data_IF_352570234329
#
_entry.id   IF_352570234329
#
_cell.length_a   1.000
_cell.length_b   1.000
_cell.length_c   1.000
_cell.angle_alpha   90.00
_cell.angle_beta   90.00
_cell.angle_gamma   90.00
#
_symmetry.space_group_name_H-M   'P 1'
#
loop_
_entity.id
_entity.type
_entity.pdbx_description
1 polymer ?
#
# COMPACT_ATOMS: atom_id res chain seq x y z
N UNK A 1 47.40 -8.17 -50.70
CA UNK A 1 47.07 -8.74 -49.33
C UNK A 1 45.82 -8.54 -48.99
N UNK A 2 45.04 -9.81 -48.87
CA UNK A 2 43.52 -10.45 -48.32
C UNK A 2 44.04 -9.61 -47.05
N UNK A 3 42.99 -9.68 -46.17
CA UNK A 3 41.42 -10.27 -45.95
C UNK A 3 40.43 -9.16 -45.58
N UNK A 4 39.69 -9.03 -45.00
CA UNK A 4 38.57 -9.47 -45.35
C UNK A 4 38.03 -10.20 -43.79
N UNK A 5 36.63 -9.87 -43.13
CA UNK A 5 35.88 -10.06 -41.87
C UNK A 5 34.93 -11.52 -42.48
N UNK A 6 33.92 -12.23 -42.06
CA UNK A 6 33.59 -12.38 -40.38
C UNK A 6 33.56 -14.14 -40.27
N UNK A 7 33.15 -14.16 -39.05
CA UNK A 7 32.87 -15.55 -38.71
C UNK A 7 31.86 -15.47 -37.50
N UNK A 8 30.81 -15.98 -36.90
CA UNK A 8 29.58 -16.89 -37.44
C UNK A 8 29.70 -18.25 -36.62
N UNK A 9 28.98 -18.78 -35.96
CA UNK A 9 29.17 -20.05 -35.17
C UNK A 9 28.10 -20.54 -35.37
N UNK A 10 28.43 -22.13 -35.80
CA UNK A 10 27.32 -23.11 -36.94
C UNK A 10 26.51 -23.85 -36.09
N UNK A 11 25.21 -24.13 -36.72
CA UNK A 11 24.43 -24.93 -36.48
C UNK A 11 24.38 -26.03 -37.07
N UNK A 12 24.47 -26.88 -36.88
CA UNK A 12 24.83 -28.92 -37.60
C UNK A 12 23.37 -28.87 -38.38
N UNK A 13 23.16 -28.82 -39.43
CA UNK A 13 21.59 -29.56 -40.19
C UNK A 13 22.67 -30.85 -40.90
N UNK A 14 21.94 -31.89 -40.01
CA UNK A 14 21.80 -33.47 -40.97
C UNK A 14 20.42 -33.36 -41.98
N UNK A 15 20.93 -33.22 -43.20
CA UNK A 15 20.04 -33.72 -44.13
C UNK A 15 20.34 -35.16 -44.67
N UNK A 16 18.49 -35.82 -44.80
CA UNK A 16 18.18 -37.02 -45.14
C UNK A 16 16.72 -37.12 -45.65
N UNK A 17 17.01 -37.69 -47.24
CA UNK A 17 16.24 -37.07 -48.38
C UNK A 17 14.44 -36.96 -48.41
N UNK A 18 14.14 -36.70 -49.27
CA UNK A 18 12.24 -36.46 -49.85
C UNK A 18 11.97 -37.87 -49.92
N UNK A 19 10.82 -38.69 -49.36
CA UNK A 19 10.16 -39.43 -50.70
C UNK A 19 8.83 -39.42 -49.85
N UNK A 20 7.63 -38.77 -50.46
CA UNK A 20 6.40 -39.50 -50.50
C UNK A 20 5.07 -38.53 -49.16
N UNK A 21 4.23 -38.00 -49.63
CA UNK A 21 3.22 -37.63 -49.19
C UNK A 21 2.52 -38.74 -48.24
N UNK A 22 1.87 -38.78 -47.04
CA UNK A 22 0.69 -39.18 -46.26
C UNK A 22 0.44 -38.38 -45.06
N UNK A 23 -0.88 -38.43 -44.57
CA UNK A 23 -1.51 -37.40 -44.33
C UNK A 23 -1.94 -38.38 -42.63
N UNK A 24 -1.27 -37.85 -41.27
CA UNK A 24 -1.83 -37.99 -40.09
C UNK A 24 -1.49 -37.35 -38.99
N UNK A 25 -2.30 -36.33 -38.39
CA UNK A 25 -1.95 -35.61 -36.82
C UNK A 25 -0.62 -35.18 -36.27
N UNK A 26 -0.40 -33.94 -36.17
CA UNK A 26 0.45 -32.67 -35.65
C UNK A 26 0.35 -33.12 -34.25
N UNK A 27 1.32 -33.76 -33.40
CA UNK A 27 1.36 -33.89 -32.32
C UNK A 27 2.08 -32.49 -31.95
N UNK A 28 1.27 -31.26 -31.25
CA UNK A 28 2.02 -29.94 -31.11
C UNK A 28 3.20 -30.63 -29.57
N UNK A 29 4.20 -29.58 -29.52
CA UNK A 29 5.49 -29.75 -28.56
C UNK A 29 5.15 -29.89 -27.03
N UNK A 30 4.73 -30.58 -26.65
CA UNK A 30 4.65 -30.64 -25.22
C UNK A 30 6.09 -29.85 -24.20
N UNK A 31 5.84 -29.07 -23.68
CA UNK A 31 7.05 -27.76 -22.84
C UNK A 31 6.74 -29.26 -21.73
N UNK A 32 7.59 -29.93 -20.72
CA UNK A 32 7.74 -30.29 -20.14
C UNK A 32 8.55 -29.57 -19.17
N UNK A 33 7.29 -29.07 -18.42
CA UNK A 33 7.72 -28.55 -16.81
C UNK A 33 8.91 -29.19 -16.11
N UNK A 34 9.87 -28.31 -15.83
CA UNK A 34 11.02 -28.78 -14.83
C UNK A 34 10.06 -28.95 -12.91
N UNK A 35 9.74 -30.03 -12.75
CA UNK A 35 9.07 -29.79 -11.30
C UNK A 35 9.90 -29.97 -10.53
N UNK A 36 10.06 -29.38 -9.10
CA UNK A 36 10.24 -28.97 -8.05
C UNK A 36 10.72 -30.22 -7.43
N UNK A 37 11.54 -31.17 -7.59
CA UNK A 37 12.21 -31.90 -6.83
C UNK A 37 13.44 -31.47 -6.62
N UNK A 38 14.29 -30.29 -7.52
CA UNK A 38 15.52 -29.88 -7.01
C UNK A 38 15.68 -29.49 -6.02
N UNK A 39 14.07 -28.10 -5.25
CA UNK A 39 13.72 -27.18 -4.20
C UNK A 39 13.63 -28.52 -2.81
N UNK A 40 13.07 -29.75 -3.11
CA UNK A 40 13.25 -30.27 -2.25
C UNK A 40 14.21 -31.34 -1.65
N UNK A 41 14.77 -31.13 -2.78
CA UNK A 41 16.20 -32.21 -1.99
C UNK A 41 17.52 -31.35 -1.25
N UNK A 42 17.08 -29.92 -1.49
CA UNK A 42 18.01 -28.48 -1.40
C UNK A 42 17.60 -28.29 0.45
N UNK A 43 15.97 -28.46 0.19
CA UNK A 43 15.08 -28.03 1.45
C UNK A 43 15.66 -29.41 2.91
N UNK A 44 15.62 -30.40 2.05
CA UNK A 44 15.99 -31.75 3.35
C UNK A 44 17.19 -31.68 3.81
N UNK A 45 18.62 -30.92 2.85
CA UNK A 45 19.69 -31.05 3.19
C UNK A 45 19.89 -30.00 4.06
N UNK A 46 19.51 -28.22 3.60
CA UNK A 46 19.10 -27.63 4.84
C UNK A 46 18.50 -28.07 6.24
N UNK A 47 17.64 -28.75 6.15
CA UNK A 47 17.14 -28.96 7.44
C UNK A 47 18.29 -29.98 8.57
N UNK A 48 18.82 -31.12 7.37
CA UNK A 48 19.57 -32.05 8.24
C UNK A 48 20.52 -30.96 8.82
N UNK A 49 21.37 -29.86 8.00
CA UNK A 49 22.17 -29.36 8.48
C UNK A 49 21.98 -28.42 9.81
N UNK A 50 20.42 -27.98 9.41
CA UNK A 50 20.08 -27.16 10.86
C UNK A 50 20.71 -28.01 12.19
N UNK A 51 20.49 -29.32 12.00
CA UNK A 51 20.57 -29.99 13.51
C UNK A 51 22.17 -30.33 14.00
N UNK A 52 23.45 -29.93 12.79
CA UNK A 52 24.86 -30.23 12.96
C UNK A 52 25.00 -28.61 13.17
N UNK A 53 24.63 -27.48 13.37
CA UNK A 53 25.71 -26.13 13.44
C UNK A 53 25.10 -25.82 14.89
N UNK A 54 26.20 -25.21 15.90
CA UNK A 54 26.35 -24.96 17.18
C UNK A 54 26.20 -23.94 17.25
N UNK A 55 26.64 -22.89 15.86
CA UNK A 55 26.78 -21.80 16.00
C UNK A 55 25.93 -20.86 15.85
N UNK A 56 25.55 -19.88 16.41
CA UNK A 56 24.31 -18.67 16.23
C UNK A 56 24.66 -18.51 14.62
N UNK A 57 25.62 -17.95 14.06
CA UNK A 57 25.58 -17.23 12.78
C UNK A 57 25.43 -18.01 11.64
N UNK A 58 25.84 -19.64 12.37
CA UNK A 58 25.82 -20.39 10.62
C UNK A 58 24.11 -20.85 10.78
N UNK A 59 23.66 -21.17 12.36
CA UNK A 59 22.27 -21.22 12.01
C UNK A 59 21.44 -20.15 11.55
N UNK A 60 21.68 -19.00 11.74
CA UNK A 60 20.90 -18.33 11.14
C UNK A 60 21.16 -18.11 9.79
N UNK A 61 22.25 -18.19 8.60
CA UNK A 61 22.62 -18.09 8.10
C UNK A 61 21.64 -19.63 7.14
N UNK A 62 21.70 -21.17 8.05
CA UNK A 62 21.22 -22.01 6.88
C UNK A 62 19.08 -21.67 7.17
N UNK A 63 19.18 -21.11 8.29
CA UNK A 63 17.49 -21.03 8.57
C UNK A 63 17.09 -19.85 7.25
N UNK A 64 17.88 -18.64 6.60
CA UNK A 64 17.79 -17.83 5.73
C UNK A 64 18.02 -18.70 4.14
N UNK A 65 18.66 -19.57 4.10
CA UNK A 65 19.19 -20.38 2.79
C UNK A 65 17.86 -21.22 2.86
N UNK A 66 17.69 -21.76 4.11
CA UNK A 66 16.56 -22.69 3.83
C UNK A 66 14.50 -22.19 3.58
N UNK A 67 14.81 -20.76 3.86
CA UNK A 67 13.61 -19.68 3.20
C UNK A 67 13.30 -19.55 2.20
N UNK A 68 14.71 -19.69 1.33
CA UNK A 68 14.76 -19.54 0.12
C UNK A 68 14.53 -20.59 -1.01
N UNK A 69 14.40 -21.75 -0.02
CA UNK A 69 14.10 -23.20 -0.79
C UNK A 69 12.99 -23.92 -0.57
N UNK A 70 12.12 -23.37 0.31
CA UNK A 70 10.60 -23.45 0.75
C UNK A 70 10.15 -24.33 -0.70
N UNK A 71 8.81 -25.82 -0.39
CA UNK A 71 8.74 -25.55 0.79
C UNK A 71 9.22 -27.07 1.69
N UNK A 72 8.73 -27.23 2.76
CA UNK A 72 9.64 -28.04 3.65
C UNK A 72 8.61 -29.53 3.42
N UNK A 73 9.39 -30.70 4.09
CA UNK A 73 8.91 -31.80 3.54
C UNK A 73 7.91 -31.99 5.12
N UNK A 74 9.17 -31.85 6.61
CA UNK A 74 9.03 -31.54 7.57
C UNK A 74 9.00 -30.53 8.24
N UNK A 75 8.25 -30.42 9.28
CA UNK A 75 7.86 -29.29 10.19
C UNK A 75 9.02 -29.96 11.14
N UNK A 76 9.22 -31.20 11.57
CA UNK A 76 9.69 -31.66 13.00
C UNK A 76 11.28 -30.93 13.60
N UNK A 77 12.59 -30.69 11.95
CA UNK A 77 13.52 -30.21 12.74
C UNK A 77 13.45 -28.89 12.89
N UNK A 78 12.30 -27.99 12.66
CA UNK A 78 12.27 -26.45 12.99
C UNK A 78 11.65 -26.78 14.27
N UNK A 79 10.96 -27.09 14.84
CA UNK A 79 10.43 -27.06 16.14
C UNK A 79 11.46 -28.06 16.92
N UNK A 80 12.24 -28.91 16.74
CA UNK A 80 13.43 -29.39 17.63
C UNK A 80 14.67 -28.42 17.98
N UNK A 81 14.57 -27.62 16.29
CA UNK A 81 15.67 -26.42 16.74
C UNK A 81 14.90 -25.13 17.48
N UNK A 82 13.90 -24.83 17.14
CA UNK A 82 13.68 -23.92 18.59
C UNK A 82 13.57 -24.33 19.81
N UNK A 83 13.20 -25.29 20.37
CA UNK A 83 12.81 -25.58 21.71
C UNK A 83 14.70 -25.66 21.91
N UNK A 84 15.87 -26.51 21.40
CA UNK A 84 16.97 -26.34 21.48
C UNK A 84 17.63 -25.02 21.87
N UNK A 85 17.68 -23.86 20.84
CA UNK A 85 18.16 -23.30 21.32
C UNK A 85 17.46 -22.17 21.77
N UNK A 86 18.26 -21.26 22.76
CA UNK A 86 18.18 -20.83 23.67
C UNK A 86 18.16 -19.15 23.57
N UNK A 87 18.74 -18.68 22.00
CA UNK A 87 19.55 -17.47 21.68
C UNK A 87 17.76 -17.14 21.25
N UNK A 88 17.46 -15.94 21.43
CA UNK A 88 15.37 -15.22 20.77
C UNK A 88 15.52 -14.94 19.42
N UNK A 89 16.52 -14.59 19.10
CA UNK A 89 17.06 -14.10 17.45
C UNK A 89 16.42 -15.42 16.64
N UNK A 90 17.31 -16.19 16.91
CA UNK A 90 17.23 -17.72 16.61
C UNK A 90 15.90 -18.19 16.21
N UNK A 91 15.22 -17.95 17.88
CA UNK A 91 13.87 -18.55 17.94
C UNK A 91 12.85 -17.70 16.83
N UNK A 92 12.68 -16.21 17.06
CA UNK A 92 12.16 -15.65 16.15
C UNK A 92 12.43 -15.75 14.58
N UNK A 93 13.64 -16.07 13.90
CA UNK A 93 13.28 -16.50 12.89
C UNK A 93 12.84 -17.57 12.55
N UNK A 94 13.21 -18.67 12.92
CA UNK A 94 12.45 -20.30 13.02
C UNK A 94 10.49 -20.27 13.22
N UNK A 95 10.49 -19.29 13.99
CA UNK A 95 8.79 -18.92 13.89
C UNK A 95 8.75 -17.72 12.99
N UNK A 96 9.63 -17.09 12.41
CA UNK A 96 9.21 -16.14 11.17
C UNK A 96 9.18 -17.34 9.87
N UNK A 97 9.98 -18.23 9.70
CA UNK A 97 9.72 -19.28 8.78
C UNK A 97 8.95 -20.42 9.03
N UNK A 98 8.42 -20.60 9.89
CA UNK A 98 6.89 -21.68 10.08
C UNK A 98 5.72 -20.52 9.89
N UNK A 99 5.65 -19.57 9.91
CA UNK A 99 4.82 -18.64 9.21
C UNK A 99 4.37 -18.64 7.91
N UNK A 100 6.22 -18.56 7.05
CA UNK A 100 6.24 -18.71 5.54
C UNK A 100 5.99 -20.18 5.74
N UNK A 101 5.93 -21.00 6.19
CA UNK A 101 5.86 -22.61 5.34
C UNK A 101 4.23 -22.91 5.50
N UNK A 102 3.30 -21.90 6.60
CA UNK A 102 1.82 -21.92 6.90
C UNK A 102 1.15 -21.57 5.01
N UNK A 103 2.41 -21.33 4.85
CA UNK A 103 1.37 -20.31 3.35
C UNK A 103 1.19 -20.96 2.18
N UNK A 104 2.07 -22.62 2.48
CA UNK A 104 1.72 -23.78 1.22
C UNK A 104 0.58 -24.17 1.32
N UNK A 105 0.11 -24.58 -0.08
CA UNK A 105 -0.41 -25.67 0.16
C UNK A 105 -0.65 -27.13 1.20
N UNK A 106 -1.80 -27.33 1.45
CA UNK A 106 -1.33 -29.04 1.82
C UNK A 106 -0.18 -28.90 3.50
N UNK A 107 0.43 -27.73 4.14
CA UNK A 107 0.37 -27.62 5.33
C UNK A 107 -0.25 -27.79 6.58
N UNK A 108 -0.37 -28.25 7.56
CA UNK A 108 -1.57 -28.63 8.44
C UNK A 108 -1.20 -27.21 9.17
N UNK A 109 -1.89 -26.03 9.11
CA UNK A 109 -1.62 -24.84 9.54
C UNK A 109 -2.24 -24.99 11.10
N UNK A 110 -3.21 -25.76 11.41
CA UNK A 110 -4.09 -25.73 12.51
C UNK A 110 -2.78 -26.42 13.65
N UNK A 111 -1.65 -27.56 13.31
CA UNK A 111 -0.74 -28.02 14.20
C UNK A 111 0.33 -26.96 14.53
N UNK A 112 0.73 -26.30 13.37
CA UNK A 112 1.49 -25.07 13.53
C UNK A 112 0.79 -24.31 15.09
N UNK A 113 0.08 -23.74 14.63
CA UNK A 113 -1.22 -22.63 15.22
C UNK A 113 -1.28 -23.48 16.44
N UNK A 114 -1.34 -24.64 16.97
CA UNK A 114 -1.72 -25.05 18.47
C UNK A 114 -0.28 -25.35 19.04
N UNK A 115 0.94 -25.61 18.29
CA UNK A 115 2.11 -25.31 19.06
C UNK A 115 2.66 -24.32 19.38
N UNK A 116 2.43 -22.98 18.66
CA UNK A 116 2.79 -21.47 18.67
C UNK A 116 2.08 -21.11 19.87
N UNK A 117 0.40 -21.75 20.11
CA UNK A 117 -0.38 -21.23 21.14
C UNK A 117 -0.07 -21.84 22.42
N UNK A 118 0.74 -23.04 22.56
CA UNK A 118 1.41 -23.58 23.64
C UNK A 118 2.72 -22.68 24.56
N UNK A 119 3.15 -21.99 23.38
CA UNK A 119 4.09 -21.27 23.67
C UNK A 119 3.93 -20.34 23.86
N UNK A 120 2.91 -19.67 23.65
CA UNK A 120 1.68 -18.48 24.23
C UNK A 120 1.75 -18.37 25.97
N UNK A 121 0.99 -20.05 25.87
CA UNK A 121 -0.02 -19.84 26.74
C UNK A 121 1.06 -20.93 28.02
N UNK A 122 1.82 -20.30 28.95
CA UNK A 122 2.81 -20.78 29.91
C UNK A 122 1.54 -22.12 30.92
N UNK A 123 0.39 -21.88 31.33
CA UNK A 123 -0.91 -21.67 31.82
C UNK A 123 -1.91 -22.77 30.90
N UNK A 124 -1.88 -24.43 30.91
CA UNK A 124 -2.65 -25.10 30.26
C UNK A 124 -3.99 -25.37 30.78
N UNK A 125 -5.04 -25.01 29.77
CA UNK A 125 -6.75 -25.90 30.41
C UNK A 125 -7.54 -26.05 28.84
N UNK A 126 -7.25 -27.00 28.23
CA UNK A 126 -8.64 -27.63 27.68
C UNK A 126 -9.69 -27.61 26.77
N UNK A 127 -9.86 -28.00 26.21
CA UNK A 127 -10.52 -28.73 24.67
C UNK A 127 -12.28 -27.95 24.73
N UNK A 128 -12.44 -27.99 23.25
CA UNK A 128 -13.40 -27.65 22.35
C UNK A 128 -13.06 -27.02 21.07
N UNK A 129 -13.00 -27.50 19.74
CA UNK A 129 -12.41 -27.31 19.01
C UNK A 129 -12.58 -25.35 18.02
N UNK A 130 -13.96 -25.57 18.09
CA UNK A 130 -14.79 -24.07 17.59
C UNK A 130 -14.62 -23.19 19.08
N UNK A 131 -14.66 -23.99 20.25
CA UNK A 131 -14.92 -22.61 21.66
C UNK A 131 -13.37 -22.56 21.50
N UNK A 132 -12.59 -23.21 20.91
CA UNK A 132 -10.71 -23.03 21.03
C UNK A 132 -10.19 -22.33 20.31
N UNK A 133 -10.64 -22.18 18.73
CA UNK A 133 -10.60 -20.84 17.97
C UNK A 133 -11.14 -19.65 18.27
N UNK A 134 -12.34 -19.47 19.03
CA UNK A 134 -12.41 -18.07 19.45
C UNK A 134 -11.92 -17.80 20.42
N UNK A 135 -11.29 -18.71 21.55
CA UNK A 135 -10.45 -18.43 22.84
C UNK A 135 -9.41 -17.99 22.50
N UNK A 136 -9.05 -18.59 21.44
CA UNK A 136 -7.77 -18.55 20.68
C UNK A 136 -7.01 -16.90 20.19
N UNK A 137 -8.26 -16.66 19.40
CA UNK A 137 -8.18 -15.41 18.43
C UNK A 137 -8.24 -14.13 19.57
N UNK A 138 -9.43 -14.81 20.56
CA UNK A 138 -9.36 -13.13 21.81
C UNK A 138 -7.98 -13.18 22.71
N UNK A 139 -7.74 -14.40 23.11
CA UNK A 139 -6.34 -14.91 23.69
C UNK A 139 -4.83 -13.95 22.46
N UNK A 140 -4.67 -13.86 21.41
CA UNK A 140 -3.63 -13.69 20.66
C UNK A 140 -4.15 -11.65 20.57
N UNK A 141 -5.22 -11.60 20.48
CA UNK A 141 -5.87 -10.35 20.37
C UNK A 141 -5.75 -10.03 21.71
N UNK A 142 -5.89 -10.52 22.92
CA UNK A 142 -5.15 -9.89 24.07
C UNK A 142 -3.48 -9.36 24.73
N UNK A 143 -3.34 -10.23 23.61
CA UNK A 143 -1.56 -10.33 23.52
C UNK A 143 -1.18 -9.35 22.81
N UNK A 144 -1.39 -9.01 22.02
CA UNK A 144 -1.39 -7.77 20.69
C UNK A 144 -1.30 -6.77 21.36
N UNK A 145 -2.59 -6.39 21.93
CA UNK A 145 -2.59 -5.29 22.40
C UNK A 145 -1.85 -4.58 23.89
N UNK A 146 -1.49 -5.56 24.31
CA UNK A 146 -0.57 -5.43 25.42
C UNK A 146 0.57 -5.21 25.15
N UNK A 147 1.59 -5.99 23.86
CA UNK A 147 2.57 -5.08 23.61
C UNK A 147 2.22 -4.38 22.37
N UNK A 148 1.03 -3.39 22.05
CA UNK A 148 1.23 -2.14 21.53
C UNK A 148 1.77 -0.70 22.21
N UNK A 149 2.31 -0.95 23.93
CA UNK A 149 3.17 -0.32 24.24
C UNK A 149 4.56 -0.44 24.51
N UNK A 150 4.78 -1.59 23.41
CA UNK A 150 6.38 -1.77 23.37
C UNK A 150 7.23 -0.97 22.81
N UNK A 151 8.37 -0.60 23.33
CA UNK A 151 9.34 0.29 23.08
C UNK A 151 9.83 -0.07 21.32
N UNK A 152 9.88 -1.22 20.85
CA UNK A 152 10.28 -1.66 19.59
C UNK A 152 9.11 -1.27 18.64
N UNK A 153 8.94 -0.36 17.44
CA UNK A 153 8.13 -0.42 16.58
C UNK A 153 7.74 -1.71 15.93
N UNK A 154 8.47 -2.21 15.45
CA UNK A 154 8.31 -3.30 15.28
C UNK A 154 7.30 -4.44 15.84
N UNK A 155 7.68 -4.30 17.06
CA UNK A 155 6.81 -5.46 17.72
C UNK A 155 5.18 -4.31 17.71
N UNK A 156 5.19 -3.37 17.54
CA UNK A 156 3.38 -2.24 17.08
C UNK A 156 3.18 -2.55 16.41
N UNK A 157 3.95 -2.65 15.33
CA UNK A 157 3.60 -2.63 13.71
C UNK A 157 2.94 -4.38 13.64
N UNK A 158 3.48 -5.32 14.50
CA UNK A 158 3.13 -6.59 13.99
C UNK A 158 1.86 -6.74 14.92
N UNK A 159 1.71 -6.46 16.07
CA UNK A 159 0.29 -6.38 16.87
C UNK A 159 -0.89 -5.54 16.18
N UNK A 160 -0.84 -4.64 15.96
CA UNK A 160 -1.43 -3.76 15.01
C UNK A 160 -2.04 -4.65 13.68
N UNK A 161 -1.14 -5.26 12.98
CA UNK A 161 -1.30 -6.40 11.91
C UNK A 161 -2.03 -7.40 12.59
N UNK A 162 -1.98 -8.03 13.60
CA UNK A 162 -2.22 -8.90 13.93
C UNK A 162 -3.83 -8.55 14.26
N UNK A 163 -3.83 -7.76 15.07
CA UNK A 163 -5.42 -6.72 15.70
C UNK A 163 -6.48 -7.12 14.61
N UNK A 164 -6.07 -6.33 13.41
CA UNK A 164 -6.47 -5.90 12.22
C UNK A 164 -6.92 -7.33 11.45
N UNK A 165 -6.36 -8.38 11.58
CA UNK A 165 -6.77 -9.86 11.16
C UNK A 165 -7.24 -10.32 11.94
N UNK A 166 -7.65 -10.45 13.05
CA UNK A 166 -8.30 -10.82 14.03
C UNK A 166 -9.34 -10.57 14.55
N UNK A 167 -9.51 -9.38 14.68
CA UNK A 167 -10.69 -8.68 15.17
C UNK A 167 -11.84 -8.97 14.60
N UNK A 168 -12.85 -9.81 14.84
CA UNK A 168 -13.95 -9.82 14.57
C UNK A 168 -15.24 -8.42 15.16
N UNK A 169 -15.29 -7.46 14.42
CA UNK A 169 -16.63 -6.60 15.09
C UNK A 169 -17.81 -6.89 15.31
N UNK A 170 -17.83 -7.83 16.22
CA UNK A 170 -19.16 -8.08 16.59
C UNK A 170 -18.91 -7.45 17.89
N UNK A 171 -20.12 -6.46 18.50
CA UNK A 171 -20.40 -5.42 19.13
C UNK A 171 -20.47 -6.15 21.26
N UNK A 172 -20.11 -7.03 20.79
CA UNK A 172 -19.57 -7.76 22.24
C UNK A 172 -17.85 -7.09 22.50
N UNK A 173 -17.87 -5.99 23.05
CA UNK A 173 -16.91 -5.31 23.65
C UNK A 173 -16.11 -6.47 24.86
N UNK A 174 -15.36 -6.88 24.66
CA UNK A 174 -14.40 -7.18 25.81
C UNK A 174 -14.06 -6.00 26.52
N UNK A 175 -15.03 -5.55 27.83
CA UNK A 175 -14.96 -4.22 28.34
C UNK A 175 -13.43 -4.08 28.78
N UNK A 176 -13.00 -2.85 27.56
CA UNK A 176 -11.84 -2.27 27.81
C UNK A 176 -12.04 -1.08 28.75
N UNK A 177 -11.35 -1.69 30.09
CA UNK A 177 -10.89 -1.29 31.29
C UNK A 177 -9.42 -0.34 31.08
N UNK A 178 -9.76 0.59 30.23
CA UNK A 178 -8.96 1.68 29.49
C UNK A 178 -8.94 3.12 30.43
N UNK A 179 -8.71 4.22 31.09
CA UNK A 179 -9.16 5.17 31.30
C UNK A 179 -9.08 6.21 29.76
N UNK A 180 -9.99 6.38 28.83
CA UNK A 180 -10.45 6.54 27.85
C UNK A 180 -11.71 6.61 27.46
N UNK A 181 -12.42 7.55 26.54
CA UNK A 181 -13.63 6.74 25.87
C UNK A 181 -13.70 5.96 25.40
N UNK A 182 -14.86 5.12 24.95
CA UNK A 182 -14.21 3.63 24.55
C UNK A 182 -14.71 3.76 23.16
N UNK A 183 -13.11 3.53 22.55
CA UNK A 183 -12.71 3.64 21.37
C UNK A 183 -12.68 2.36 21.27
N UNK A 184 -13.56 1.46 20.50
CA UNK A 184 -13.65 0.16 19.90
C UNK A 184 -12.09 -0.16 19.43
N UNK A 185 -12.04 -1.27 18.57
CA UNK A 185 -10.78 -1.25 17.96
C UNK A 185 -10.22 -0.44 17.10
N UNK A 186 -11.04 0.10 15.86
CA UNK A 186 -11.14 0.83 15.20
C UNK A 186 -10.70 2.19 15.54
N UNK A 187 -11.07 2.78 16.92
CA UNK A 187 -10.44 3.88 17.30
C UNK A 187 -9.10 3.80 17.94
N UNK A 188 -8.96 2.80 18.84
CA UNK A 188 -7.66 2.27 19.08
C UNK A 188 -6.32 2.18 17.76
N UNK A 189 -6.92 1.53 17.08
CA UNK A 189 -5.93 1.29 15.45
C UNK A 189 -5.87 2.72 15.03
N UNK A 190 -7.03 3.62 14.72
CA UNK A 190 -6.84 5.30 14.26
C UNK A 190 -5.72 5.94 15.12
N UNK A 191 -5.73 5.46 16.77
CA UNK A 191 -4.76 6.27 17.35
C UNK A 191 -3.23 6.50 17.11
N UNK A 192 -2.96 4.50 16.60
CA UNK A 192 -1.90 4.93 16.15
C UNK A 192 -1.37 5.01 14.83
N UNK A 193 -2.14 6.37 13.88
CA UNK A 193 -1.76 6.73 13.24
C UNK A 193 -1.50 8.17 13.19
N UNK A 194 -0.74 8.62 14.20
CA UNK A 194 0.05 9.27 14.87
C UNK A 194 0.63 9.40 15.74
N UNK A 195 1.51 7.82 15.60
CA UNK A 195 2.65 7.15 16.49
C UNK A 195 3.66 8.04 15.43
N UNK A 196 4.56 8.54 16.67
CA UNK A 196 6.27 8.53 15.81
C UNK A 196 6.94 8.07 15.44
N UNK A 197 6.45 6.63 14.80
CA UNK A 197 7.32 5.79 14.12
C UNK A 197 6.44 6.00 12.78
N UNK A 198 7.15 6.16 11.58
CA UNK A 198 6.13 6.33 10.37
C UNK A 198 5.46 4.72 9.82
N UNK A 199 6.56 3.56 10.32
CA UNK A 199 6.19 2.15 10.16
C UNK A 199 4.50 1.80 11.09
N UNK A 200 4.30 2.36 12.11
CA UNK A 200 3.42 2.34 13.34
C UNK A 200 2.37 2.77 12.44
N UNK A 201 2.77 4.18 12.49
CA UNK A 201 1.36 4.83 11.51
C UNK A 201 1.16 4.05 10.24
N UNK A 202 2.22 3.36 9.31
CA UNK A 202 1.17 2.97 8.38
C UNK A 202 0.84 1.48 8.53
N UNK A 203 1.37 0.81 9.56
CA UNK A 203 0.36 -0.52 10.26
C UNK A 203 -0.50 -0.52 10.47
N UNK A 204 -1.44 0.65 11.16
CA UNK A 204 -2.20 1.26 11.97
C UNK A 204 -3.72 1.28 10.74
N UNK A 205 -3.15 2.01 9.75
CA UNK A 205 -3.92 2.66 8.73
C UNK A 205 -4.26 1.16 7.59
N UNK A 206 -2.78 0.75 7.72
CA UNK A 206 -3.19 -0.44 6.76
C UNK A 206 -4.19 -2.01 7.53
N UNK A 207 -3.89 -1.91 9.28
CA UNK A 207 -5.14 -2.93 9.84
C UNK A 207 -6.38 -2.43 9.86
N UNK A 208 -6.48 -0.90 9.27
CA UNK A 208 -7.86 -0.25 9.01
C UNK A 208 -8.66 -1.25 8.04
N UNK A 209 -7.78 -0.51 6.80
CA UNK A 209 -7.85 -1.10 5.57
C UNK A 209 -7.99 -2.74 5.52
N UNK A 210 -7.54 -3.62 6.61
CA UNK A 210 -7.57 -4.94 6.49
C UNK A 210 -9.22 -5.31 7.13
N UNK A 211 -9.65 -4.49 8.50
CA UNK A 211 -10.52 -4.64 9.02
C UNK A 211 -11.87 -4.37 8.08
N UNK A 212 -11.97 -3.36 6.77
CA UNK A 212 -12.67 -2.82 5.80
C UNK A 212 -12.38 -4.35 4.80
N UNK A 213 -11.95 -4.92 4.57
CA UNK A 213 -11.45 -6.20 3.42
C UNK A 213 -12.27 -7.06 3.90
N UNK A 214 -12.17 -7.71 5.25
CA UNK A 214 -13.33 -8.58 6.19
C UNK A 214 -14.42 -7.66 6.24
N UNK A 215 -15.07 -7.16 5.55
CA UNK A 215 -16.29 -6.78 5.59
C UNK A 215 -17.05 -6.00 6.90
N UNK A 216 -15.75 -5.29 7.61
CA UNK A 216 -16.58 -4.52 8.80
C UNK A 216 -16.50 -2.98 8.21
N UNK A 217 -17.82 -2.51 8.77
CA UNK A 217 -18.03 -1.33 8.42
C UNK A 217 -17.21 0.04 9.42
N UNK A 218 -16.21 0.88 8.60
CA UNK A 218 -15.46 1.47 9.26
C UNK A 218 -16.57 2.91 9.78
N UNK A 219 -15.62 3.23 11.06
CA UNK A 219 -16.55 4.77 11.64
C UNK A 219 -15.65 5.78 10.74
N UNK A 220 -16.62 6.96 11.11
CA UNK A 220 -16.34 8.08 10.43
C UNK A 220 -15.04 9.13 10.87
N UNK A 221 -14.60 8.95 11.89
CA UNK A 221 -13.50 9.09 12.79
C UNK A 221 -12.00 8.58 11.82
N UNK A 222 -12.54 7.08 11.55
CA UNK A 222 -11.45 6.51 10.54
C UNK A 222 -11.15 7.37 9.03
N UNK A 223 -12.40 7.93 8.67
CA UNK A 223 -12.42 9.10 7.57
C UNK A 223 -11.88 10.09 7.54
N UNK A 224 -11.87 10.83 8.57
CA UNK A 224 -11.46 12.26 9.44
C UNK A 224 -9.27 11.69 9.78
N UNK A 225 -9.21 10.87 10.06
CA UNK A 225 -7.89 10.68 10.30
C UNK A 225 -7.27 10.14 9.21
N UNK A 226 -7.77 9.32 8.19
CA UNK A 226 -6.87 9.27 6.74
C UNK A 226 -6.86 10.66 5.79
N UNK A 227 -7.96 11.22 6.39
CA UNK A 227 -7.50 12.46 5.68
C UNK A 227 -7.13 13.77 6.39
N UNK A 228 -6.73 13.19 7.66
CA UNK A 228 -5.44 14.75 8.21
C UNK A 228 -3.99 13.32 7.72
N UNK A 229 -4.04 11.98 7.22
CA UNK A 229 -2.57 11.63 7.38
C UNK A 229 -2.41 11.30 5.76
N UNK A 230 -3.27 12.22 4.67
CA UNK A 230 -2.87 12.46 3.56
C UNK A 230 -1.62 13.59 3.20
N UNK A 231 -1.81 14.51 4.59
CA UNK A 231 -0.19 15.56 4.09
C UNK A 231 0.90 14.78 5.49
N UNK A 232 1.20 13.91 5.62
CA UNK A 232 2.02 12.82 6.30
C UNK A 232 3.30 13.00 5.88
N UNK A 233 4.40 13.00 6.14
CA UNK A 233 5.77 13.21 5.96
C UNK A 233 5.99 12.18 4.82
N UNK A 234 6.08 10.62 5.73
CA UNK A 234 6.07 9.81 4.86
C UNK A 234 4.96 9.05 3.44
N UNK A 235 6.06 8.52 2.83
CA UNK A 235 4.89 8.43 1.48
C UNK A 235 4.10 6.59 1.55
N UNK A 236 4.68 5.75 2.02
CA UNK A 236 3.99 4.92 3.01
C UNK A 236 2.69 4.71 3.82
N UNK A 237 2.74 5.89 5.12
CA UNK A 237 1.21 6.92 5.50
C UNK A 237 0.26 6.98 4.13
N UNK A 238 0.49 7.87 3.52
CA UNK A 238 0.10 8.70 2.35
C UNK A 238 -0.54 7.26 1.46
N UNK A 239 0.03 6.78 1.18
CA UNK A 239 -0.31 5.53 0.51
C UNK A 239 -1.78 4.94 1.41
N UNK A 240 -1.16 4.39 1.99
CA UNK A 240 -2.39 3.69 3.22
C UNK A 240 -3.61 4.95 3.61
N UNK A 241 -3.23 6.09 3.20
CA UNK A 241 -4.44 7.08 3.68
C UNK A 241 -5.45 7.26 2.36
N UNK A 242 -4.48 7.83 1.43
CA UNK A 242 -5.80 7.57 0.02
C UNK A 242 -6.17 6.64 -0.34
N UNK A 243 -5.66 5.19 -0.15
CA UNK A 243 -6.53 3.52 -0.01
C UNK A 243 -7.75 3.66 1.24
N UNK A 244 -7.53 4.27 2.17
CA UNK A 244 -9.09 4.32 3.38
C UNK A 244 -9.80 5.64 2.23
N UNK A 245 -9.34 6.59 2.17
CA UNK A 245 -10.40 7.87 1.13
C UNK A 245 -10.70 7.52 0.39
N UNK A 246 -10.21 6.66 -0.38
CA UNK A 246 -11.23 5.54 -1.51
C UNK A 246 -12.53 4.81 -1.17
N UNK A 247 -12.06 3.80 -0.30
CA UNK A 247 -12.96 2.76 0.10
C UNK A 247 -13.84 3.95 0.78
N UNK A 248 -13.89 4.60 1.47
CA UNK A 248 -14.93 5.38 2.83
C UNK A 248 -15.67 5.97 1.40
N UNK A 249 -15.43 6.39 -0.12
CA UNK A 249 -15.86 6.94 -1.17
C UNK A 249 -17.16 5.67 -1.91
N UNK A 250 -16.44 4.87 -1.95
CA UNK A 250 -17.33 3.82 -2.53
C UNK A 250 -18.35 2.94 -1.25
N UNK A 251 -17.63 3.09 0.09
CA UNK A 251 -18.58 2.49 1.23
C UNK A 251 -20.29 3.27 0.79
N UNK A 252 -19.62 4.87 1.10
CA UNK A 252 -21.01 5.74 1.74
C UNK A 252 -21.11 7.18 0.77
N UNK A 253 -21.01 7.31 -0.29
CA UNK A 253 -20.90 7.96 -1.45
C UNK A 253 -21.71 9.25 -1.43
N UNK A 254 -22.64 9.02 -0.96
CA UNK A 254 -23.91 10.25 -0.98
C UNK A 254 -24.21 10.89 1.10
N UNK A 255 -23.40 9.97 1.52
CA UNK A 255 -22.96 10.83 2.70
C UNK A 255 -22.55 12.26 2.73
N UNK A 256 -23.34 13.23 3.67
CA UNK A 256 -22.78 14.37 3.29
C UNK A 256 -21.76 14.55 4.51
N UNK A 257 -20.78 15.16 4.07
CA UNK A 257 -19.20 15.97 5.15
C UNK A 257 -19.94 17.45 5.13
N UNK A 258 -18.42 18.02 6.10
CA UNK A 258 -18.17 19.39 5.97
C UNK A 258 -17.38 19.59 5.31
N UNK A 259 -16.42 20.61 4.27
CA UNK A 259 -15.57 20.37 3.54
C UNK A 259 -14.99 21.55 4.78
N UNK A 260 -13.36 21.91 4.26
CA UNK A 260 -12.92 23.28 5.09
C UNK A 260 -13.27 24.29 5.05
N UNK A 261 -13.85 25.03 3.27
CA UNK A 261 -14.70 25.97 3.45
C UNK A 261 -16.15 26.36 4.26
N UNK A 262 -16.20 25.38 4.62
CA UNK A 262 -18.02 25.13 5.62
C UNK A 262 -18.76 24.75 4.82
N UNK A 263 -18.61 24.37 3.20
CA UNK A 263 -19.72 23.85 2.42
C UNK A 263 -20.11 22.52 2.54
N UNK A 264 -21.11 21.76 2.29
CA UNK A 264 -21.91 20.86 2.25
C UNK A 264 -21.49 20.26 1.62
N UNK A 265 -20.27 18.97 1.66
CA UNK A 265 -20.06 18.20 0.26
C UNK A 265 -20.72 16.62 0.41
N UNK A 266 -20.95 15.72 -0.81
CA UNK A 266 -20.92 14.35 -0.84
C UNK A 266 -19.68 13.65 -1.06
N UNK A 267 -19.28 12.63 0.45
CA UNK A 267 -18.25 12.26 0.86
C UNK A 267 -17.65 11.76 -0.44
N UNK A 268 -18.05 11.31 -1.72
CA UNK A 268 -17.69 11.13 -2.94
C UNK A 268 -16.86 12.00 -3.71
N UNK A 269 -17.51 12.90 -3.45
CA UNK A 269 -16.92 14.57 -4.08
C UNK A 269 -15.66 15.07 -2.93
N UNK A 270 -15.42 15.19 -1.92
CA UNK A 270 -15.15 15.45 -1.06
C UNK A 270 -13.57 14.09 -1.25
N UNK A 271 -13.68 13.14 -0.98
CA UNK A 271 -12.85 12.21 -1.18
C UNK A 271 -12.42 12.18 -2.57
N UNK A 272 -12.83 12.86 -3.76
CA UNK A 272 -12.23 13.01 -5.11
C UNK A 272 -11.36 13.77 -5.47
N UNK A 273 -12.24 14.79 -4.38
CA UNK A 273 -10.77 16.11 -4.04
C UNK A 273 -9.97 15.88 -3.51
N UNK A 274 -9.65 14.91 -2.62
CA UNK A 274 -8.79 14.88 -1.93
C UNK A 274 -7.82 14.35 -2.92
N UNK A 275 -7.94 13.04 -3.69
CA UNK A 275 -7.56 11.98 -4.42
C UNK A 275 -7.06 13.21 -5.53
N UNK A 276 -7.52 13.63 -6.22
CA UNK A 276 -6.94 14.72 -6.98
C UNK A 276 -5.66 15.77 -6.48
N UNK A 277 -5.83 16.17 -5.44
CA UNK A 277 -4.65 16.14 -4.81
C UNK A 277 -3.59 15.93 -4.55
N UNK A 278 -4.04 14.52 -4.39
CA UNK A 278 -2.28 13.45 -4.19
C UNK A 278 -2.15 12.99 -5.53
N UNK A 279 -2.39 13.48 -6.81
CA UNK A 279 -2.24 13.36 -7.93
C UNK A 279 -0.58 14.81 -8.81
N UNK A 280 -0.79 15.07 -7.39
CA UNK A 280 0.12 16.21 -7.37
C UNK A 280 1.35 15.41 -6.34
N UNK A 281 1.62 14.56 -5.43
CA UNK A 281 2.02 14.37 -4.83
C UNK A 281 3.76 14.01 -5.02
N UNK A 282 4.92 14.81 -3.88
CA UNK A 282 6.11 14.45 -4.09
C UNK A 282 6.36 13.00 -4.55
N UNK A 283 5.91 11.96 -4.14
CA UNK A 283 6.27 10.47 -4.70
C UNK A 283 5.34 10.30 -5.11
N UNK A 284 6.59 10.02 -6.38
CA UNK A 284 5.81 8.95 -8.02
C UNK A 284 4.47 8.14 -7.62
N UNK A 285 5.21 6.92 -6.31
CA UNK A 285 4.32 6.36 -6.36
C UNK A 285 2.65 6.55 -5.16
N UNK A 286 2.88 7.41 -4.68
CA UNK A 286 1.23 7.96 -4.23
C UNK A 286 0.92 8.47 -5.77
N UNK A 287 1.53 9.26 -6.39
CA UNK A 287 0.89 9.75 -7.86
C UNK A 287 0.13 8.70 -8.40
N UNK A 288 1.13 8.11 -8.56
CA UNK A 288 0.86 6.82 -9.45
C UNK A 288 -0.60 5.64 -8.87
N UNK A 289 -0.84 5.81 -7.76
CA UNK A 289 -1.88 5.10 -6.71
C UNK A 289 -3.22 6.33 -6.82
N UNK A 290 -2.88 7.41 -7.02
CA UNK A 290 -3.78 8.21 -6.85
C UNK A 290 -4.63 8.75 -7.97
N UNK A 291 -3.56 8.25 -9.60
CA UNK A 291 -4.29 8.03 -10.54
C UNK A 291 -4.82 7.05 -11.15
N UNK A 292 -4.67 6.31 -10.59
CA UNK A 292 -4.92 4.46 -10.38
C UNK A 292 -7.06 4.76 -9.65
N UNK A 293 -6.83 5.42 -8.73
CA UNK A 293 -7.88 5.53 -7.70
C UNK A 293 -9.02 6.47 -8.44
N UNK A 294 -8.84 7.50 -9.07
CA UNK A 294 -9.37 8.23 -9.87
C UNK A 294 -10.50 8.14 -10.63
N UNK A 295 -10.05 7.08 -11.70
CA UNK A 295 -10.47 5.99 -12.61
C UNK A 295 -11.90 5.27 -12.08
N UNK A 296 -11.74 5.14 -10.89
CA UNK A 296 -12.98 3.84 -10.22
C UNK A 296 -14.17 5.00 -9.65
N UNK A 297 -13.77 6.26 -9.58
CA UNK A 297 -14.72 7.25 -8.60
C UNK A 297 -16.14 7.54 -9.88
N UNK A 298 -16.73 6.43 -10.39
CA UNK A 298 -17.69 6.99 -11.41
C UNK A 298 -19.12 7.67 -10.66
N UNK A 299 -19.31 7.67 -9.12
CA UNK A 299 -20.01 8.79 -8.56
C UNK A 299 -20.04 9.96 -8.19
N UNK A 300 -18.86 11.06 -8.94
CA UNK A 300 -18.75 11.78 -8.52
C UNK A 300 -19.29 12.96 -9.90
N UNK A 301 -19.65 14.50 -8.79
CA UNK A 301 -20.31 15.20 -9.54
C UNK A 301 -19.71 15.41 -10.51
N UNK A 302 -19.85 15.63 -11.90
CA UNK A 302 -19.33 16.39 -13.44
C UNK A 302 -19.20 17.57 -13.31
N UNK A 303 -19.11 18.45 -11.96
CA UNK A 303 -18.58 19.76 -12.03
C UNK A 303 -17.22 19.36 -11.72
N UNK A 304 -16.40 18.16 -10.76
CA UNK A 304 -15.06 18.20 -10.89
C UNK A 304 -14.85 17.36 -11.29
N UNK A 305 -15.07 16.73 -12.22
CA UNK A 305 -14.72 16.29 -13.22
C UNK A 305 -14.16 16.61 -14.26
N UNK A 306 -15.32 18.07 -14.77
CA UNK A 306 -14.98 18.79 -15.77
C UNK A 306 -13.75 19.34 -15.06
N UNK A 307 -13.41 20.27 -13.88
CA UNK A 307 -12.21 20.68 -13.26
C UNK A 307 -11.08 19.88 -13.47
N UNK A 308 -11.33 18.85 -13.22
CA UNK A 308 -10.30 17.86 -13.46
C UNK A 308 -9.16 17.95 -14.83
N UNK A 309 -10.29 18.22 -15.67
CA UNK A 309 -9.92 18.80 -17.41
C UNK A 309 -9.65 19.86 -18.07
N UNK A 310 -9.71 21.25 -17.17
CA UNK A 310 -9.12 22.70 -16.84
C UNK A 310 -7.97 22.95 -16.95
N UNK A 311 -6.85 22.64 -17.65
CA UNK A 311 -5.87 23.12 -17.43
C UNK A 311 -5.44 25.04 -17.57
N UNK A 312 -6.66 25.57 -17.86
CA UNK A 312 -6.40 27.12 -18.13
C UNK A 312 -6.80 27.76 -16.44
N UNK A 313 -8.01 27.30 -15.93
CA UNK A 313 -8.50 27.23 -14.42
C UNK A 313 -6.89 27.29 -13.73
N UNK A 314 -5.86 26.88 -13.79
CA UNK A 314 -4.89 26.71 -12.94
C UNK A 314 -3.98 28.01 -13.66
N UNK A 315 -4.19 28.50 -14.31
CA UNK A 315 -3.31 29.66 -14.55
C UNK A 315 -3.29 30.90 -13.93
N UNK A 316 -4.63 30.98 -13.25
CA UNK A 316 -5.73 32.23 -12.60
C UNK A 316 -4.94 31.44 -11.12
N UNK A 317 -4.94 30.35 -10.62
CA UNK A 317 -4.34 29.99 -9.41
C UNK A 317 -2.97 30.79 -9.23
N UNK A 318 -2.12 31.27 -10.41
CA UNK A 318 -0.97 31.63 -9.58
C UNK A 318 -1.53 32.80 -9.25
N UNK A 319 -1.25 32.65 -7.40
CA UNK A 319 -1.29 33.71 -6.39
C UNK A 319 -1.30 35.40 -7.21
N UNK A 320 -1.78 36.22 -7.57
CA UNK A 320 -2.02 37.55 -8.19
C UNK A 320 -1.38 38.13 -7.50
N UNK A 321 -0.13 38.52 -7.69
CA UNK A 321 1.44 39.56 -6.62
C UNK A 321 0.46 40.47 -6.92
N UNK A 322 0.25 40.87 -5.28
CA UNK A 322 -0.56 42.67 -5.00
C UNK A 322 0.36 43.40 -5.75
N UNK A 323 -0.17 44.46 -6.30
CA UNK A 323 0.32 45.99 -6.59
C UNK A 323 1.42 46.20 -6.00
N UNK A 324 1.40 46.17 -4.78
CA UNK A 324 2.35 46.28 -3.46
C UNK A 324 3.60 45.42 -3.65
N UNK A 325 3.56 44.09 -4.14
CA UNK A 325 4.46 43.10 -4.30
C UNK A 325 4.93 43.19 -5.77
N UNK A 326 4.43 43.44 -6.75
CA UNK A 326 4.79 43.85 -8.20
C UNK A 326 5.65 45.23 -8.00
N UNK A 327 5.07 45.98 -7.41
CA UNK A 327 5.50 47.49 -7.19
C UNK A 327 7.85 47.04 -6.17
N UNK A 328 7.02 46.27 -5.23
CA UNK A 328 8.49 45.83 -4.72
C UNK A 328 9.36 45.27 -5.31
N UNK A 329 9.24 44.05 -6.58
CA UNK A 329 9.82 43.63 -7.41
C UNK A 329 10.52 44.15 -8.32
N UNK A 330 9.53 45.23 -8.73
CA UNK A 330 10.10 46.41 -9.75
C UNK A 330 11.29 47.31 -9.15
N UNK A 331 11.06 47.37 -7.69
CA UNK A 331 12.24 48.17 -6.71
C UNK A 331 13.01 47.44 -6.39
N UNK A 332 13.23 45.89 -6.15
CA UNK A 332 13.99 45.21 -5.87
C UNK A 332 15.05 44.28 -7.03
N UNK A 333 14.41 44.70 -8.36
CA UNK A 333 15.23 44.40 -9.54
C UNK A 333 15.81 45.92 -10.18
N UNK A 334 15.97 46.71 -9.74
CA UNK A 334 16.47 48.52 -9.89
C UNK A 334 15.58 48.76 -10.35
N UNK A 335 14.15 48.55 -10.78
CA UNK A 335 13.23 49.58 -11.97
C UNK A 335 12.77 50.82 -11.07
N UNK A 336 13.25 52.03 -12.02
CA UNK A 336 12.40 53.25 -11.60
C UNK A 336 10.95 52.99 -11.42
N UNK A 337 10.15 53.63 -10.84
CA UNK A 337 8.58 54.15 -11.12
C UNK A 337 8.24 54.36 -11.86
N UNK A 338 9.30 54.63 -12.80
CA UNK A 338 8.70 56.03 -14.27
C UNK A 338 9.46 55.38 -15.36
N UNK A 339 8.97 54.89 -16.41
CA UNK A 339 9.67 55.31 -18.12
C UNK A 339 10.12 53.87 -18.20
N UNK A 340 9.71 52.36 -18.27
CA UNK A 340 10.09 51.60 -19.20
C UNK A 340 9.70 51.74 -20.53
N UNK A 341 10.67 52.06 -21.26
CA UNK A 341 9.81 51.73 -22.71
C UNK A 341 8.78 50.89 -23.18
N UNK A 342 7.99 51.71 -23.98
CA UNK A 342 6.55 50.88 -24.22
C UNK A 342 7.23 50.22 -25.64
N UNK A 343 7.01 48.95 -25.73
CA UNK A 343 7.11 47.82 -26.66
C UNK A 343 5.94 47.44 -27.54
N UNK A 344 5.26 48.91 -27.67
CA UNK A 344 4.17 48.64 -28.27
C UNK A 344 2.77 47.57 -28.53
N UNK A 345 2.73 46.41 -27.49
CA UNK A 345 2.11 45.32 -27.40
C UNK A 345 1.01 45.55 -26.29
N UNK A 346 0.60 46.51 -25.57
CA UNK A 346 0.39 46.85 -24.48
C UNK A 346 -1.31 48.06 -24.76
N UNK A 347 -1.79 47.67 -25.89
CA UNK A 347 -3.30 48.43 -26.24
C UNK A 347 -3.75 47.53 -27.22
N UNK A 348 -4.80 46.37 -26.16
CA UNK A 348 -5.77 45.85 -26.88
C UNK A 348 -5.90 44.77 -26.28
N UNK A 349 -4.99 44.08 -25.57
CA UNK A 349 -5.41 42.49 -24.90
C UNK A 349 -5.75 42.13 -23.72
N UNK A 350 -6.40 43.30 -23.19
CA UNK A 350 -7.54 42.67 -21.93
C UNK A 350 -8.83 42.48 -22.37
N UNK A 351 -9.04 41.77 -22.96
CA UNK A 351 -10.59 41.45 -23.09
C UNK A 351 -10.61 41.53 -21.38
N UNK A 352 -11.82 41.44 -20.95
CA UNK A 352 -12.66 41.55 -19.19
C UNK A 352 -12.59 40.17 -19.38
N UNK A 353 -11.19 39.95 -18.11
CA UNK A 353 -11.42 38.44 -17.70
C UNK A 353 -13.17 37.78 -17.43
N UNK A 354 -13.63 36.70 -17.78
CA UNK A 354 -14.61 36.32 -17.48
C UNK A 354 -14.92 36.65 -16.00
N UNK A 355 -15.98 37.05 -15.22
CA UNK A 355 -16.83 37.05 -14.09
C UNK A 355 -16.66 35.36 -13.78
N UNK A 356 -15.62 35.11 -12.72
CA UNK A 356 -15.77 33.53 -12.62
C UNK A 356 -16.98 33.79 -11.67
N UNK A 357 -17.81 32.97 -11.46
CA UNK A 357 -18.82 31.73 -10.27
C UNK A 357 -17.87 32.00 -9.42
N UNK A 358 -18.44 32.74 -7.83
CA UNK A 358 -17.81 32.62 -6.91
C UNK A 358 -18.23 30.66 -6.55
N UNK A 359 -19.05 30.18 -7.15
CA UNK A 359 -19.34 28.73 -6.95
C UNK A 359 -17.82 27.86 -7.31
N UNK A 360 -17.52 28.48 -8.51
CA UNK A 360 -15.98 28.21 -9.82
C UNK A 360 -14.56 28.52 -8.32
N UNK A 361 -14.68 29.72 -8.07
CA UNK A 361 -13.65 29.83 -6.80
C UNK A 361 -14.04 29.31 -5.48
N UNK A 362 -14.67 28.49 -5.24
CA UNK A 362 -14.49 28.05 -3.74
C UNK A 362 -14.04 26.91 -4.29
N UNK A 363 -14.83 25.83 -5.55
CA UNK A 363 -14.13 24.87 -5.99
C UNK A 363 -12.45 25.07 -6.54
N UNK A 364 -11.98 26.18 -6.76
CA UNK A 364 -11.03 26.00 -7.59
C UNK A 364 -9.52 26.24 -6.47
N UNK A 365 -10.38 26.37 -5.21
CA UNK A 365 -9.27 25.97 -3.84
C UNK A 365 -9.26 24.39 -3.42
N UNK A 366 -9.68 23.89 -4.41
CA UNK A 366 -9.71 22.54 -3.92
C UNK A 366 -8.68 21.10 -4.10
N UNK A 367 -7.68 21.72 -5.13
CA UNK A 367 -6.81 21.11 -5.55
C UNK A 367 -7.04 19.98 -6.71
N UNK A 368 -8.51 20.41 -7.38
CA UNK A 368 -8.94 19.05 -8.33
C UNK A 368 -8.74 19.69 -9.82
N UNK A 369 -8.77 21.06 -9.60
CA UNK A 369 -8.86 21.38 -11.19
C UNK A 369 -6.72 21.16 -11.88
N UNK A 370 -7.25 20.74 -13.01
CA UNK A 370 -6.11 20.20 -13.86
C UNK A 370 -5.83 18.88 -13.47
N UNK A 371 -6.11 18.00 -12.69
CA UNK A 371 -5.36 17.06 -11.88
C UNK A 371 -5.25 15.90 -13.12
N UNK A 372 -6.14 15.59 -13.62
CA UNK A 372 -6.35 14.22 -14.80
C UNK A 372 -5.33 14.89 -16.09
N UNK A 373 -5.23 16.32 -16.19
CA UNK A 373 -4.38 16.75 -17.50
C UNK A 373 -2.57 16.39 -16.53
N UNK A 374 -2.30 16.70 -15.22
CA UNK A 374 -1.11 16.63 -14.56
C UNK A 374 -0.76 15.12 -14.30
N UNK A 375 -1.98 14.19 -14.47
CA UNK A 375 -1.70 12.67 -14.54
C UNK A 375 -0.90 12.52 -16.01
N UNK A 376 -1.62 13.13 -17.06
CA UNK A 376 -1.14 12.35 -18.21
C UNK A 376 0.06 13.37 -18.90
N UNK A 377 0.15 13.95 -17.96
CA UNK A 377 1.90 14.84 -18.33
C UNK A 377 3.04 14.41 -16.84
N UNK A 378 2.67 13.75 -16.35
CA UNK A 378 3.56 12.99 -15.45
C UNK A 378 4.79 13.21 -15.90
N UNK A 379 5.89 13.31 -15.33
CA UNK A 379 7.60 13.03 -15.76
C UNK A 379 7.45 11.22 -15.98
N UNK A 380 6.73 10.70 -14.72
CA UNK A 380 7.14 9.04 -14.96
C UNK A 380 5.79 8.13 -15.95
N UNK A 381 6.61 7.64 -17.04
CA UNK A 381 5.68 6.67 -17.77
C UNK A 381 4.91 5.84 -17.06
N UNK A 382 4.59 5.06 -15.39
CA UNK A 382 3.95 4.66 -14.36
C UNK A 382 3.01 5.54 -14.45
N UNK A 383 2.84 6.81 -13.63
CA UNK A 383 1.50 7.25 -13.63
C UNK A 383 0.98 7.82 -14.71
N UNK A 384 1.49 8.28 -15.80
CA UNK A 384 0.71 8.28 -16.84
C UNK A 384 -0.01 6.64 -17.27
N UNK A 385 0.57 5.74 -17.08
CA UNK A 385 -0.26 4.73 -17.46
C UNK A 385 -1.00 4.39 -16.63
N UNK A 386 -1.23 4.72 -15.14
CA UNK A 386 -2.15 4.67 -14.60
C UNK A 386 -3.16 5.53 -14.74
N UNK A 387 -2.89 7.16 -15.09
CA UNK A 387 -4.04 7.73 -15.37
C UNK A 387 -4.56 7.74 -16.79
N UNK A 388 -3.81 7.01 -17.38
CA UNK A 388 -5.04 6.40 -18.72
C UNK A 388 -6.09 5.41 -18.77
N UNK A 389 -5.82 4.40 -17.37
CA UNK A 389 -6.74 3.74 -16.64
C UNK A 389 -8.08 4.71 -16.50
N UNK A 390 -8.13 6.03 -16.32
CA UNK A 390 -9.28 6.48 -15.82
C UNK A 390 -10.24 7.04 -17.00
N UNK A 391 -9.80 6.75 -18.22
CA UNK A 391 -10.10 6.99 -19.34
C UNK A 391 -11.35 5.73 -20.28
N UNK A 392 -11.12 4.83 -19.70
CA UNK A 392 -11.65 3.46 -20.09
C UNK A 392 -12.69 2.48 -19.23
#
# INVERSE_FOLDING_TARGET
MKRANPDYSTTVVEEKPLETLDYGTQSQPVLKLKRSKQALDASKRLAFELSQYSTQQEILQTLVDLEKELPLESLEDLWERFYETKDAIVRVKVVSLLGSVARFPGVNIHAIAEELIKLLNTDGESRNIESHKAKIVRHIEKIATQHLKDPHSSVRCECLCLIGHLTHGLGGSPTWVGPGPQRGVQGLLASFSEDSDPRVRTSALQALLTLHKRGQKLDMAVYDQASLALDDDYEDVRLAAIKLVWVFSHANPERIVKLPSSDKARLVDDAFIKICHMVNDLSMNVRREAAGLLGSLHLVSPKFLEQTLDKKLMSHLKRRKTEHEKRREIHASGGTDGGGWSTGRTWGDKAPEPALDPEDVSLMSSGACGAFVHGLEDEFLEVRSAAVRLAL
#
